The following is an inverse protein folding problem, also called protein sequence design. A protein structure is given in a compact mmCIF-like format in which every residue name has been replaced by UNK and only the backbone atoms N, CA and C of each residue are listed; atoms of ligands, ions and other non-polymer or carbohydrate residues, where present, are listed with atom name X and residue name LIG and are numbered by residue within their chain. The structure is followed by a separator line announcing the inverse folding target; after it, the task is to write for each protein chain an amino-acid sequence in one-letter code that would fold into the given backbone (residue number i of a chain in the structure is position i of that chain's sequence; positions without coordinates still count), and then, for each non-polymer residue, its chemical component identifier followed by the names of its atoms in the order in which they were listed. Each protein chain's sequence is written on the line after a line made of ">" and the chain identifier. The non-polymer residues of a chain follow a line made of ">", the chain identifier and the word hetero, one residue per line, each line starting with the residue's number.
data_IF_675559422718
#
_entry.id   IF_675559422718
#
_cell.length_a   1.000
_cell.length_b   1.000
_cell.length_c   1.000
_cell.angle_alpha   90.00
_cell.angle_beta   90.00
_cell.angle_gamma   90.00
#
_symmetry.space_group_name_H-M   'P 1'
#
loop_
_entity.id
_entity.type
_entity.pdbx_description
1 polymer ?
#
# COMPACT_ATOMS: atom_id res chain seq x y z
N UNK A 1 1.05 -16.29 -2.40
CA UNK A 1 0.85 -16.36 -1.31
C UNK A 1 0.45 -18.07 -0.90
N UNK A 2 0.93 -18.68 -0.41
CA UNK A 2 1.17 -20.08 0.39
C UNK A 2 -0.55 -19.87 0.94
N UNK A 3 -1.52 -20.68 0.54
CA UNK A 3 -3.00 -20.36 1.60
C UNK A 3 -3.29 -21.94 2.39
N UNK A 4 -2.25 -22.42 2.69
CA UNK A 4 -1.76 -23.41 3.65
C UNK A 4 -1.55 -23.07 5.26
N UNK A 5 -1.74 -21.84 5.44
CA UNK A 5 -1.48 -21.19 6.10
C UNK A 5 -2.60 -20.46 6.53
N UNK A 6 -3.62 -20.08 8.05
CA UNK A 6 -4.41 -19.05 8.21
C UNK A 6 -4.18 -17.60 8.75
N UNK A 7 -3.55 -17.49 7.38
CA UNK A 7 -3.04 -15.51 7.31
C UNK A 7 -3.74 -15.29 6.80
N UNK A 8 -3.70 -13.34 7.07
CA UNK A 8 -4.57 -12.37 6.37
C UNK A 8 -3.22 -11.80 5.96
N UNK A 9 -3.30 -11.02 5.30
CA UNK A 9 -1.99 -9.71 4.84
C UNK A 9 -2.65 -8.40 4.97
N UNK A 10 -2.43 -7.55 5.83
CA UNK A 10 -2.57 -6.03 6.17
C UNK A 10 -2.39 -5.01 5.57
N UNK A 11 -2.57 -4.69 4.51
CA UNK A 11 -1.95 -3.20 3.29
C UNK A 11 -2.84 -1.83 3.59
N UNK A 12 -2.14 -0.88 3.43
CA UNK A 12 -2.15 0.41 4.10
C UNK A 12 -1.76 0.96 2.79
N UNK A 13 -2.31 1.91 1.71
CA UNK A 13 -2.06 2.73 1.10
C UNK A 13 -2.32 3.80 1.42
N UNK A 14 -1.85 4.76 0.75
CA UNK A 14 -1.61 6.47 0.40
C UNK A 14 -0.54 7.11 1.78
N UNK A 15 -0.35 6.17 2.51
CA UNK A 15 0.45 6.80 3.92
C UNK A 15 2.04 7.33 3.21
N UNK A 16 2.21 7.84 4.28
CA UNK A 16 1.96 8.17 5.42
C UNK A 16 1.67 9.49 5.74
N UNK A 17 0.27 9.87 6.79
CA UNK A 17 -0.43 10.54 6.77
C UNK A 17 -0.39 11.15 8.52
N UNK A 18 -0.60 12.30 9.11
CA UNK A 18 -0.02 12.32 9.97
C UNK A 18 -2.18 12.30 10.94
N UNK A 19 -2.14 11.53 12.51
CA UNK A 19 -3.28 11.33 12.84
C UNK A 19 -3.59 9.86 12.13
N UNK A 20 -3.42 9.45 11.02
CA UNK A 20 -4.49 8.10 10.93
C UNK A 20 -2.99 7.15 10.75
N UNK A 21 -2.03 7.04 9.93
CA UNK A 21 -1.10 6.49 10.18
C UNK A 21 -0.27 6.38 11.62
N UNK A 22 0.01 6.72 12.72
CA UNK A 22 0.01 7.00 14.18
C UNK A 22 -0.74 6.21 14.68
N UNK A 23 -2.18 6.29 14.62
CA UNK A 23 -3.33 5.16 15.61
C UNK A 23 -3.16 3.77 14.67
N UNK A 24 -3.14 3.69 13.13
CA UNK A 24 -2.69 2.52 12.61
C UNK A 24 -1.61 1.58 13.24
N UNK A 25 -0.15 2.14 13.36
CA UNK A 25 0.50 1.63 14.26
C UNK A 25 0.37 1.94 15.81
N UNK A 26 -0.09 2.32 16.63
CA UNK A 26 -0.65 2.17 17.72
C UNK A 26 -1.22 0.87 17.79
N UNK A 27 -2.56 0.51 16.47
CA UNK A 27 -3.35 -0.64 16.84
C UNK A 27 -2.94 -1.78 16.44
N UNK A 28 -1.74 -1.50 15.22
CA UNK A 28 -1.36 -2.95 15.20
C UNK A 28 -0.32 -3.45 16.07
N UNK A 29 0.47 -2.41 16.88
CA UNK A 29 1.29 -2.77 17.86
C UNK A 29 0.57 -3.53 19.04
N UNK A 30 -0.50 -2.81 19.28
CA UNK A 30 -1.85 -3.34 19.98
C UNK A 30 -2.17 -4.67 19.92
N UNK A 31 -2.08 -5.52 18.82
CA UNK A 31 -2.33 -6.54 18.66
C UNK A 31 -1.13 -7.61 18.86
N UNK A 32 0.08 -6.94 18.37
CA UNK A 32 1.57 -7.74 18.24
C UNK A 32 1.25 -7.86 16.61
N UNK A 33 0.36 -7.03 15.61
CA UNK A 33 0.55 -7.46 14.31
C UNK A 33 1.46 -6.96 13.22
N UNK A 34 1.67 -7.35 12.19
CA UNK A 34 2.55 -6.64 11.08
C UNK A 34 1.91 -6.26 10.05
N UNK A 35 2.24 -5.46 9.09
CA UNK A 35 1.53 -5.21 7.93
C UNK A 35 2.55 -4.00 6.87
N UNK A 36 2.07 -4.48 5.44
CA UNK A 36 2.66 -3.38 4.38
C UNK A 36 2.07 -2.50 4.31
N UNK A 37 2.83 -1.23 4.67
CA UNK A 37 2.18 0.02 3.80
C UNK A 37 2.58 0.33 2.37
N UNK A 38 2.04 0.45 1.63
CA UNK A 38 2.28 1.04 0.16
C UNK A 38 2.37 2.49 0.21
N UNK A 39 3.32 3.74 0.32
CA UNK A 39 4.05 5.01 0.69
C UNK A 39 4.26 6.06 -1.14
N UNK A 40 3.03 6.96 -0.88
CA UNK A 40 3.29 7.89 -1.55
C UNK A 40 4.36 8.52 -1.55
N UNK A 41 5.70 8.94 -2.06
CA UNK A 41 6.65 9.70 -2.21
C UNK A 41 6.19 10.84 -1.83
N UNK A 42 5.22 11.69 -2.24
CA UNK A 42 5.08 13.17 -1.94
C UNK A 42 5.05 13.19 -0.10
N UNK A 43 4.15 12.49 0.78
CA UNK A 43 4.00 11.99 1.38
C UNK A 43 4.90 11.41 2.53
N UNK A 44 5.51 10.52 2.23
CA UNK A 44 7.03 10.44 2.55
C UNK A 44 7.79 12.02 3.47
N UNK A 45 8.00 12.33 2.09
CA UNK A 45 8.52 13.66 2.19
C UNK A 45 8.31 14.37 2.92
N UNK A 46 6.72 14.94 3.24
CA UNK A 46 5.65 15.61 4.01
C UNK A 46 6.03 15.35 5.51
N UNK A 47 6.24 13.63 5.79
CA UNK A 47 5.86 13.52 7.31
C UNK A 47 7.28 11.83 7.18
N UNK A 48 8.56 12.19 6.66
CA UNK A 48 9.58 11.94 6.94
C UNK A 48 9.89 10.83 8.54
N UNK A 49 9.55 11.70 9.61
CA UNK A 49 9.68 11.21 10.82
C UNK A 49 8.54 9.83 11.30
N UNK A 50 7.39 9.91 10.55
CA UNK A 50 6.40 8.60 10.80
C UNK A 50 6.63 7.93 9.98
N UNK A 51 7.13 8.05 8.38
CA UNK A 51 7.96 6.90 8.04
C UNK A 51 8.90 6.19 8.28
N UNK A 52 9.76 6.61 9.08
CA UNK A 52 11.15 6.78 9.39
C UNK A 52 10.39 5.40 10.61
N UNK A 53 9.74 5.76 11.17
CA UNK A 53 8.55 4.77 12.58
C UNK A 53 7.56 3.27 11.87
N UNK A 54 6.78 3.80 10.72
CA UNK A 54 6.69 2.63 9.95
C UNK A 54 7.74 1.31 10.36
N UNK A 55 9.19 2.08 9.81
CA UNK A 55 10.36 0.87 9.59
C UNK A 55 10.89 0.70 10.94
N UNK A 56 10.92 1.10 12.06
CA UNK A 56 11.62 1.24 13.38
C UNK A 56 10.50 0.37 13.62
N UNK A 57 9.10 0.48 13.72
CA UNK A 57 8.25 -0.72 14.07
C UNK A 57 8.08 -2.39 13.50
N UNK A 58 9.11 -2.16 12.47
CA UNK A 58 9.55 -3.72 11.83
C UNK A 58 8.21 -3.83 10.49
N UNK A 59 7.52 -2.89 10.28
CA UNK A 59 6.21 -3.01 8.85
C UNK A 59 7.06 -3.14 7.90
N UNK A 60 6.60 -3.63 6.44
CA UNK A 60 7.12 -3.67 5.27
C UNK A 60 6.86 -2.73 4.53
N UNK A 61 7.57 -2.17 3.64
CA UNK A 61 7.30 -0.55 3.11
C UNK A 61 7.08 -0.99 1.44
N UNK A 62 6.17 -0.50 0.64
CA UNK A 62 5.77 -0.88 -0.48
C UNK A 62 6.14 0.82 -1.44
N UNK A 63 6.54 1.02 -2.38
CA UNK A 63 5.97 1.78 -3.27
C UNK A 63 4.36 2.51 -3.71
N UNK A 64 3.92 3.37 -3.91
CA UNK A 64 2.88 3.88 -3.95
C UNK A 64 2.93 4.75 -4.81
N UNK A 65 3.71 4.92 -5.87
CA UNK A 65 4.02 6.26 -6.91
C UNK A 65 4.85 7.31 -6.06
N UNK A 66 5.18 8.30 -6.49
CA UNK A 66 5.54 9.63 -6.07
C UNK A 66 4.72 10.97 -5.79
N UNK A 67 3.20 10.77 -6.96
CA UNK A 67 2.15 11.64 -6.67
C UNK A 67 0.98 11.11 -7.20
N UNK A 68 1.11 9.94 -7.31
CA UNK A 68 -0.06 8.65 -7.07
C UNK A 68 -0.93 8.58 -8.65
N UNK A 69 -0.19 8.42 -9.36
CA UNK A 69 -0.55 8.82 -10.94
C UNK A 69 -1.39 7.72 -11.56
N UNK A 70 -2.08 8.03 -12.51
CA UNK A 70 -3.62 7.10 -12.71
C UNK A 70 -2.15 6.78 -13.76
N UNK A 71 -1.49 5.35 -13.75
CA UNK A 71 -0.86 4.41 -15.18
C UNK A 71 -1.38 4.34 -16.77
N UNK A 72 -2.74 4.12 -16.44
CA UNK A 72 -3.26 4.12 -17.89
C UNK A 72 -3.27 5.19 -18.65
N UNK A 73 -3.14 6.45 -17.95
CA UNK A 73 -3.27 8.04 -18.48
C UNK A 73 -1.52 7.97 -18.76
N UNK A 74 -0.95 7.55 -18.60
CA UNK A 74 0.69 8.03 -18.84
C UNK A 74 1.19 7.36 -19.84
N UNK A 75 1.98 7.72 -20.01
CA UNK A 75 3.35 7.37 -21.16
C UNK A 75 4.12 5.83 -20.04
N UNK A 76 4.98 5.62 -20.67
CA UNK A 76 6.40 4.53 -20.21
C UNK A 76 7.10 5.31 -19.00
N UNK A 77 7.08 6.62 -19.95
CA UNK A 77 8.38 7.35 -19.07
C UNK A 77 7.93 8.32 -18.22
N UNK A 78 6.96 8.44 -18.04
CA UNK A 78 5.70 9.35 -16.78
C UNK A 78 6.01 8.00 -16.02
N UNK A 79 5.29 7.07 -16.14
CA UNK A 79 5.50 6.05 -15.14
C UNK A 79 6.84 5.87 -14.22
N UNK A 80 7.49 5.22 -14.98
CA UNK A 80 9.37 5.44 -14.77
C UNK A 80 9.55 6.24 -13.96
N UNK A 81 9.60 7.37 -14.80
CA UNK A 81 10.14 9.27 -14.09
C UNK A 81 9.56 8.93 -12.42
N UNK A 82 8.08 8.98 -12.27
CA UNK A 82 7.35 8.44 -11.04
C UNK A 82 7.68 7.67 -10.08
N UNK A 83 7.54 6.23 -10.93
CA UNK A 83 7.87 5.38 -9.89
C UNK A 83 10.15 5.53 -9.48
N UNK A 84 10.66 6.32 -9.95
CA UNK A 84 12.19 6.67 -9.32
C UNK A 84 12.26 7.80 -8.92
N UNK A 85 11.47 8.70 -8.67
CA UNK A 85 11.56 9.65 -7.80
C UNK A 85 11.23 8.94 -6.50
N UNK A 86 10.05 8.34 -6.08
CA UNK A 86 9.68 7.74 -4.99
C UNK A 86 10.84 6.94 -4.36
N UNK A 87 11.42 6.00 -5.65
CA UNK A 87 12.19 4.58 -5.30
C UNK A 87 13.60 5.09 -4.57
N UNK A 88 13.59 6.88 -5.04
CA UNK A 88 15.05 7.36 -4.14
C UNK A 88 15.32 7.60 -2.74
N UNK A 89 13.53 7.17 -2.64
CA UNK A 89 13.39 7.37 -0.88
C UNK A 89 13.54 6.56 0.09
N UNK A 90 13.36 5.28 -0.75
CA UNK A 90 14.21 4.28 0.10
C UNK A 90 13.92 2.71 -1.37
N UNK A 91 14.69 1.91 -1.07
CA UNK A 91 14.76 0.74 -1.75
C UNK A 91 13.72 -0.19 -1.62
N UNK A 92 12.47 0.34 -1.80
CA UNK A 92 11.25 -0.93 -1.67
C UNK A 92 11.24 -1.63 -2.54
N UNK A 93 11.18 -3.02 -2.21
CA UNK A 93 10.99 -4.36 -2.81
C UNK A 93 9.62 -4.30 -3.55
N UNK A 94 8.66 -3.60 -3.31
CA UNK A 94 6.99 -4.08 -3.65
C UNK A 94 7.12 -2.44 -4.35
N UNK A 95 5.87 -2.77 -5.45
CA UNK A 95 5.34 -1.81 -6.10
C UNK A 95 3.83 -1.71 -6.09
N UNK A 96 2.74 -1.34 -5.54
CA UNK A 96 0.98 -1.49 -6.03
C UNK A 96 1.34 -0.19 -6.39
N UNK A 97 0.53 -0.18 -7.72
CA UNK A 97 0.03 0.65 -8.56
C UNK A 97 -1.18 1.04 -7.96
N UNK A 98 -0.87 3.05 -8.25
CA UNK A 98 -2.30 3.93 -7.95
C UNK A 98 -3.57 2.87 -8.52
N UNK A 99 -4.85 3.08 -7.81
CA UNK A 99 -6.06 2.47 -8.37
C UNK A 99 -5.91 1.09 -9.03
N UNK A 100 -4.96 0.35 -8.69
CA UNK A 100 -4.72 -1.32 -9.51
C UNK A 100 -4.46 -1.29 -10.56
N UNK A 101 -4.03 -0.40 -11.23
CA UNK A 101 -3.75 0.10 -12.54
C UNK A 101 -2.29 -0.32 -13.11
N UNK A 102 -2.90 -1.65 -13.55
CA UNK A 102 -1.49 -3.00 -14.08
C UNK A 102 -1.73 -2.60 -15.87
N UNK A 103 -0.66 -2.38 -16.73
CA UNK A 103 -0.56 -2.82 -17.84
C UNK A 103 0.55 -2.76 -18.17
N UNK A 104 0.46 -2.86 -19.78
CA UNK A 104 2.20 -3.37 -20.92
C UNK A 104 2.80 -1.98 -20.45
N UNK A 105 1.81 -0.70 -20.39
CA UNK A 105 3.26 0.51 -19.78
C UNK A 105 3.79 0.80 -18.92
N UNK A 106 3.05 0.30 -17.90
CA UNK A 106 3.44 0.10 -16.01
C UNK A 106 4.95 -0.92 -16.22
N UNK A 107 4.23 -2.54 -16.63
CA UNK A 107 5.29 -3.71 -16.65
C UNK A 107 6.59 -3.16 -17.67
N UNK A 108 6.37 -2.29 -18.38
CA UNK A 108 7.44 -1.54 -19.13
C UNK A 108 8.48 -0.72 -18.36
N UNK A 109 7.28 -0.09 -17.91
CA UNK A 109 8.07 1.14 -17.14
C UNK A 109 9.17 0.83 -15.75
N UNK A 110 9.14 -0.57 -15.03
CA UNK A 110 8.67 -0.42 -14.01
C UNK A 110 9.31 -2.55 -14.13
N UNK A 111 10.37 -2.54 -14.80
CA UNK A 111 10.85 -4.32 -14.88
C UNK A 111 11.33 -4.42 -14.00
N UNK A 112 11.10 -6.36 -13.31
CA UNK A 112 11.55 -6.71 -12.50
C UNK A 112 11.45 -6.66 -11.04
N UNK A 113 10.14 -5.37 -10.86
CA UNK A 113 9.61 -5.61 -9.54
C UNK A 113 8.25 -6.22 -8.81
N UNK A 114 7.70 -6.56 -8.24
CA UNK A 114 6.48 -7.08 -7.70
C UNK A 114 6.02 -6.24 -7.23
N UNK A 115 5.07 -6.53 -8.08
CA UNK A 115 4.10 -5.68 -8.66
C UNK A 115 2.54 -6.61 -7.06
N UNK A 116 2.11 -5.89 -6.67
CA UNK A 116 1.38 -6.43 -4.78
C UNK A 116 0.08 -5.89 -5.41
N UNK A 117 -1.24 -6.31 -5.36
CA UNK A 117 -2.55 -6.12 -5.60
C UNK A 117 -3.26 -6.69 -4.65
N UNK A 118 -4.20 -6.85 -4.44
CA UNK A 118 -5.73 -6.94 -3.26
C UNK A 118 -6.28 -7.98 -3.80
N UNK A 119 -6.80 -8.91 -3.06
CA UNK A 119 -8.18 -9.58 -3.54
C UNK A 119 -9.55 -9.40 -2.56
N UNK A 120 -9.30 -8.54 -1.99
CA UNK A 120 -10.40 -7.77 -0.44
C UNK A 120 -9.91 -6.47 -0.57
N UNK A 121 -11.29 -5.79 -0.77
CA UNK A 121 -10.99 -4.10 -0.91
C UNK A 121 -12.41 -3.61 0.29
N UNK A 122 -11.69 -3.19 1.14
CA UNK A 122 -12.53 -2.79 2.56
C UNK A 122 -13.16 -1.64 2.30
N UNK A 123 -13.26 -0.78 0.65
CA UNK A 123 -14.07 0.54 0.31
C UNK A 123 -14.01 1.41 1.95
N UNK A 124 -13.31 1.48 2.94
CA UNK A 124 -12.75 2.54 3.65
C UNK A 124 -12.38 3.87 3.48
N UNK A 125 -11.96 4.23 1.96
CA UNK A 125 -12.01 5.48 1.13
C UNK A 125 -13.75 6.30 0.86
N UNK A 126 -14.77 5.16 0.74
CA UNK A 126 -15.77 6.08 0.55
C UNK A 126 -16.15 6.38 1.91
N UNK A 127 -16.83 7.83 1.55
CA UNK A 127 -17.56 8.61 2.56
C UNK A 127 -18.88 8.23 3.08
N UNK A 128 -19.49 7.38 2.35
CA UNK A 128 -20.75 6.79 2.64
C UNK A 128 -20.71 5.23 2.78
N UNK A 129 -19.51 5.03 3.93
CA UNK A 129 -19.49 3.65 4.52
C UNK A 129 -19.26 3.83 6.07
N UNK A 130 -19.88 3.14 6.41
CA UNK A 130 -19.22 3.32 8.00
C UNK A 130 -18.39 2.33 8.47
N UNK A 131 -17.44 2.24 9.48
CA UNK A 131 -16.11 1.17 9.45
C UNK A 131 -16.85 0.08 9.97
N UNK A 132 -17.95 -0.22 10.56
CA UNK A 132 -18.50 -1.15 10.78
C UNK A 132 -18.90 -2.10 9.61
N UNK A 133 -19.00 -0.86 8.42
CA UNK A 133 -19.77 -2.05 6.76
C UNK A 133 -18.59 -2.37 5.85
N UNK A 134 -17.29 -1.58 6.64
CA UNK A 134 -15.97 -1.90 5.59
C UNK A 134 -15.24 -3.23 6.73
N UNK A 135 -15.66 -3.25 7.61
CA UNK A 135 -15.03 -4.07 8.78
C UNK A 135 -16.08 -6.06 8.15
N UNK A 136 -17.62 -5.59 7.75
CA UNK A 136 -18.45 -7.02 7.78
C UNK A 136 -17.98 -7.19 6.50
N UNK A 137 -17.32 -6.38 5.22
CA UNK A 137 -17.20 -6.86 3.88
C UNK A 137 -15.63 -7.34 4.31
N UNK A 138 -14.60 -6.72 4.91
CA UNK A 138 -13.69 -7.81 4.94
C UNK A 138 -13.57 -8.99 5.65
N UNK A 139 -14.47 -9.19 6.65
CA UNK A 139 -14.62 -10.34 7.25
C UNK A 139 -15.42 -11.55 6.47
N UNK A 140 -16.22 -10.69 5.74
CA UNK A 140 -17.12 -11.61 4.98
C UNK A 140 -16.11 -12.47 3.31
N UNK A 141 -15.73 -11.49 2.60
CA UNK A 141 -14.67 -11.70 1.73
C UNK A 141 -13.68 -12.51 1.86
N UNK A 142 -12.58 -11.88 3.28
CA UNK A 142 -11.25 -12.67 3.67
C UNK A 142 -11.87 -14.31 3.40
N UNK A 143 -10.32 -14.77 3.14
CA UNK A 143 -10.13 -15.74 3.09
C UNK A 143 -8.15 -16.27 3.37
N UNK A 144 -7.99 -17.55 3.85
CA UNK A 144 -6.47 -17.71 4.37
C UNK A 144 -6.03 -17.12 2.98
N UNK A 145 -4.58 -16.39 3.32
CA UNK A 145 -3.82 -15.67 2.16
C UNK A 145 -4.29 -14.54 1.45
N UNK A 146 -5.61 -13.78 1.82
CA UNK A 146 -5.98 -12.74 1.56
C UNK A 146 -4.90 -11.38 1.81
N UNK A 147 -5.20 -10.73 0.71
CA UNK A 147 -4.68 -9.28 0.70
C UNK A 147 -5.58 -8.48 0.98
N UNK A 148 -5.59 -7.70 1.72
CA UNK A 148 -6.81 -6.44 2.42
C UNK A 148 -5.76 -5.27 2.24
N UNK A 149 -6.86 -4.27 1.49
CA UNK A 149 -6.60 -2.96 1.47
C UNK A 149 -8.00 -2.47 1.53
#
# INVERSE_FOLDING_TARGET
>A
MPADEKSLYLTFDDGPTSGHTQWILDTLKSHEAKATFFCIGKNIRKNRGLFDEILKAGHEVGNHSDQHIHNWKCSVKQISDDFAECQKLHPFAMYRPPYGEVGRKSLKAIPNKKFILWDVLSEDYREDKSGEDCFKKVINEASAGSIIV
#
